data_IF_585144226060
#
_entry.id   IF_585144226060
#
_cell.length_a   1.000
_cell.length_b   1.000
_cell.length_c   1.000
_cell.angle_alpha   90.00
_cell.angle_beta   90.00
_cell.angle_gamma   90.00
#
_symmetry.space_group_name_H-M   'P 1'
#
loop_
_entity.id
_entity.type
_entity.pdbx_description
1 polymer ?
#
# COMPACT_ATOMS: atom_id res chain seq x y z
N UNK A 1 33.38 30.59 -63.60
CA UNK A 1 33.79 28.62 -63.37
C UNK A 1 33.73 27.78 -62.08
N UNK A 2 32.97 27.24 -62.18
CA UNK A 2 32.47 25.92 -61.39
C UNK A 2 32.21 26.40 -59.49
N UNK A 3 31.76 26.18 -58.84
CA UNK A 3 30.59 24.91 -58.95
C UNK A 3 30.96 23.96 -57.82
N UNK A 4 30.74 23.65 -56.48
CA UNK A 4 30.98 22.85 -56.48
C UNK A 4 29.77 23.26 -54.74
N UNK A 5 28.53 22.61 -54.61
CA UNK A 5 27.73 22.64 -53.56
C UNK A 5 27.69 21.37 -52.72
N UNK A 6 28.07 21.11 -51.31
CA UNK A 6 28.11 19.71 -51.05
C UNK A 6 26.91 19.77 -49.70
N UNK A 7 26.04 18.57 -50.54
CA UNK A 7 25.37 17.76 -50.11
C UNK A 7 24.84 17.96 -48.70
N UNK A 8 23.26 18.58 -47.94
CA UNK A 8 22.92 18.14 -46.65
C UNK A 8 23.02 16.56 -46.38
N UNK A 9 23.59 16.15 -45.60
CA UNK A 9 23.59 14.63 -44.72
C UNK A 9 22.37 15.00 -44.00
N UNK A 10 21.42 14.40 -43.99
CA UNK A 10 20.38 13.99 -42.93
C UNK A 10 20.70 12.97 -42.17
N UNK A 11 20.75 13.78 -40.93
CA UNK A 11 21.41 13.18 -39.77
C UNK A 11 20.21 12.44 -39.18
N UNK A 12 20.06 11.07 -38.70
CA UNK A 12 19.25 9.89 -38.78
C UNK A 12 19.54 9.48 -36.95
N UNK A 13 20.40 10.48 -36.73
CA UNK A 13 20.68 9.44 -35.43
C UNK A 13 20.02 10.17 -34.21
N UNK A 14 19.33 10.98 -34.59
CA UNK A 14 18.23 11.76 -33.34
C UNK A 14 17.13 11.22 -33.13
N UNK A 15 16.48 9.91 -33.55
CA UNK A 15 15.11 9.51 -33.80
C UNK A 15 15.26 7.70 -32.85
N UNK A 16 16.64 8.10 -32.66
CA UNK A 16 16.91 6.11 -31.83
C UNK A 16 16.90 6.53 -30.76
N UNK A 17 16.66 7.72 -29.44
CA UNK A 17 17.13 7.99 -28.28
C UNK A 17 15.89 7.51 -27.87
N UNK A 18 14.70 8.20 -27.92
CA UNK A 18 13.46 8.56 -27.78
C UNK A 18 12.50 6.90 -27.41
N UNK A 19 12.61 5.50 -28.30
CA UNK A 19 12.05 4.37 -27.94
C UNK A 19 12.81 3.86 -26.95
N UNK A 20 12.91 3.68 -26.01
CA UNK A 20 13.89 3.25 -25.18
C UNK A 20 13.11 3.43 -23.49
N UNK A 21 12.19 4.06 -23.55
CA UNK A 21 11.70 3.98 -21.96
C UNK A 21 10.16 3.68 -22.47
N UNK A 22 9.55 3.22 -23.50
CA UNK A 22 8.09 2.60 -23.15
C UNK A 22 8.66 0.83 -22.39
N UNK A 23 9.19 0.55 -21.38
CA UNK A 23 8.73 -0.92 -20.99
C UNK A 23 7.45 -0.97 -20.64
N UNK A 24 6.30 -0.97 -21.45
CA UNK A 24 5.39 -1.56 -21.38
C UNK A 24 5.26 -3.50 -20.86
N UNK A 25 5.13 -3.15 -19.32
CA UNK A 25 4.61 -4.28 -18.57
C UNK A 25 3.34 -5.07 -19.54
N UNK A 26 3.84 -5.69 -20.36
CA UNK A 26 3.02 -6.64 -20.93
C UNK A 26 2.68 -8.04 -20.54
N UNK A 27 2.16 -7.94 -19.28
CA UNK A 27 1.59 -9.47 -18.85
C UNK A 27 0.07 -9.59 -19.68
N UNK A 28 0.11 -10.29 -20.53
CA UNK A 28 -1.01 -11.08 -21.15
C UNK A 28 -2.37 -10.33 -21.31
N UNK A 29 -3.03 -9.40 -21.92
CA UNK A 29 -4.55 -9.71 -22.55
C UNK A 29 -4.75 -8.55 -21.55
N UNK A 30 -5.63 -7.56 -21.89
CA UNK A 30 -6.66 -6.25 -21.95
C UNK A 30 -5.27 -5.06 -21.87
N UNK A 31 -5.81 -4.43 -22.52
CA UNK A 31 -4.81 -2.78 -22.15
C UNK A 31 -5.63 -2.37 -20.69
N UNK A 32 -4.69 -2.25 -19.81
CA UNK A 32 -5.41 -2.10 -18.65
C UNK A 32 -5.86 -0.40 -18.81
N UNK A 33 -7.12 0.32 -18.70
CA UNK A 33 -7.50 1.55 -19.29
C UNK A 33 -6.86 2.55 -18.38
N UNK A 34 -6.26 3.78 -18.32
CA UNK A 34 -5.63 4.67 -17.42
C UNK A 34 -6.36 4.95 -16.33
N UNK A 35 -5.95 4.76 -15.05
CA UNK A 35 -6.87 4.53 -13.68
C UNK A 35 -7.33 6.22 -13.87
N UNK A 36 -7.41 7.59 -14.46
CA UNK A 36 -7.96 8.11 -14.92
C UNK A 36 -9.44 8.16 -16.36
N UNK A 37 -9.60 6.99 -17.05
CA UNK A 37 -10.07 6.60 -17.76
C UNK A 37 -10.56 5.90 -17.79
N UNK A 38 -12.27 5.63 -16.52
CA UNK A 38 -12.69 3.97 -16.13
C UNK A 38 -14.23 4.52 -15.70
N UNK A 39 -15.22 3.78 -16.15
CA UNK A 39 -16.43 4.22 -15.48
C UNK A 39 -16.92 4.50 -14.56
N UNK A 40 -17.43 5.05 -13.69
CA UNK A 40 -18.45 4.58 -12.46
C UNK A 40 -18.07 5.88 -11.47
N UNK A 41 -18.10 5.81 -10.39
CA UNK A 41 -18.30 7.30 -9.73
C UNK A 41 -16.55 7.47 -8.41
N UNK A 42 -16.74 8.39 -8.41
CA UNK A 42 -15.68 9.13 -6.97
C UNK A 42 -16.58 9.74 -5.71
N UNK A 43 -16.62 9.55 -4.81
CA UNK A 43 -16.61 10.62 -3.92
C UNK A 43 -15.80 11.69 -3.55
N UNK A 44 -16.53 12.90 -3.86
CA UNK A 44 -15.63 14.05 -3.93
C UNK A 44 -16.00 15.16 -3.07
N UNK A 45 -15.40 15.51 -1.75
CA UNK A 45 -15.74 16.63 -1.02
C UNK A 45 -17.52 16.49 -0.88
N UNK A 46 -17.82 15.58 -0.15
CA UNK A 46 -19.52 15.92 0.03
C UNK A 46 -20.27 14.81 -0.76
N UNK A 47 -19.96 14.76 -2.22
CA UNK A 47 -20.75 13.91 -3.27
C UNK A 47 -20.23 12.98 -4.31
N UNK A 48 -21.16 12.20 -4.67
CA UNK A 48 -20.54 11.66 -5.67
C UNK A 48 -20.36 11.98 -7.35
N UNK A 49 -19.13 11.82 -7.73
CA UNK A 49 -19.29 12.60 -9.16
C UNK A 49 -18.79 11.37 -9.76
N UNK A 50 -19.12 11.57 -11.44
CA UNK A 50 -18.18 10.75 -12.36
C UNK A 50 -16.80 10.97 -12.47
N UNK A 51 -16.39 9.53 -12.48
CA UNK A 51 -14.76 9.43 -12.27
C UNK A 51 -13.96 9.98 -13.26
N UNK A 52 -14.38 10.82 -14.68
CA UNK A 52 -13.45 11.05 -15.24
C UNK A 52 -13.27 13.03 -15.45
N UNK A 53 -14.58 13.24 -14.40
CA UNK A 53 -14.89 14.38 -13.42
C UNK A 53 -14.11 14.83 -12.65
N UNK A 54 -13.57 13.75 -11.73
CA UNK A 54 -13.04 14.25 -10.71
C UNK A 54 -11.38 14.35 -11.02
N UNK A 55 -10.94 15.64 -11.32
CA UNK A 55 -9.79 16.22 -11.59
C UNK A 55 -10.10 17.62 -10.54
N UNK A 56 -8.66 17.97 -10.67
CA UNK A 56 -7.86 18.90 -10.10
C UNK A 56 -7.09 20.03 -10.67
N UNK A 57 -6.68 20.98 -10.09
CA UNK A 57 -6.15 22.34 -10.99
C UNK A 57 -4.85 21.46 -10.51
N UNK A 58 -3.83 22.14 -12.02
CA UNK A 58 -2.44 21.73 -11.94
C UNK A 58 -1.23 22.25 -10.85
N UNK A 59 -1.81 23.75 -9.90
CA UNK A 59 -1.40 24.35 -9.01
C UNK A 59 -1.69 23.49 -7.58
N UNK A 60 -2.60 22.63 -7.22
CA UNK A 60 -3.02 21.96 -5.93
C UNK A 60 -1.36 21.69 -5.42
N UNK A 61 -1.91 22.37 -4.20
CA UNK A 61 -0.52 22.41 -3.38
C UNK A 61 0.13 21.12 -2.94
N UNK A 62 -0.72 19.74 -2.51
CA UNK A 62 -0.24 18.59 -2.28
C UNK A 62 0.29 18.28 -3.29
N UNK A 63 0.22 18.40 -4.54
CA UNK A 63 1.01 17.83 -6.05
C UNK A 63 2.03 18.27 -6.29
N UNK A 64 2.82 20.07 -5.68
CA UNK A 64 4.08 20.04 -5.23
C UNK A 64 5.30 19.73 -4.43
N UNK A 65 4.22 19.80 -3.09
CA UNK A 65 4.80 19.70 -1.71
C UNK A 65 4.58 18.55 -0.97
N UNK A 66 4.07 17.75 -1.82
CA UNK A 66 3.55 16.32 -0.66
C UNK A 66 2.50 16.30 0.54
N UNK A 67 2.49 17.51 1.12
CA UNK A 67 1.43 17.58 2.33
C UNK A 67 -0.07 16.77 1.81
N UNK A 68 -0.25 15.64 2.05
CA UNK A 68 -1.69 14.79 2.35
C UNK A 68 -1.36 13.87 2.97
N UNK A 69 -2.50 13.12 3.36
CA UNK A 69 -2.55 12.14 3.75
C UNK A 69 -3.33 11.05 3.47
N UNK A 70 -3.25 9.31 3.40
CA UNK A 70 -4.14 8.57 2.74
C UNK A 70 -4.56 7.18 3.61
N UNK A 71 -5.38 6.55 2.97
CA UNK A 71 -5.64 5.34 3.25
C UNK A 71 -5.86 4.19 2.38
N UNK A 72 -5.28 2.97 2.65
CA UNK A 72 -5.93 1.76 1.80
C UNK A 72 -6.31 1.03 2.90
N UNK A 73 -7.24 0.73 1.82
CA UNK A 73 -8.67 0.38 2.71
C UNK A 73 -8.81 -1.12 1.28
N UNK A 74 -9.38 -2.10 2.07
CA UNK A 74 -9.92 -3.33 1.19
C UNK A 74 -11.66 -3.85 1.64
N UNK A 75 -12.34 -3.81 0.61
CA UNK A 75 -13.13 -4.64 0.39
C UNK A 75 -13.38 -5.78 -0.17
N UNK A 76 -14.31 -6.92 0.45
CA UNK A 76 -14.25 -8.53 0.03
C UNK A 76 -15.34 -9.30 -0.07
N UNK A 77 -15.68 -9.68 -1.05
CA UNK A 77 -16.77 -10.33 -1.11
C UNK A 77 -16.67 -11.73 -0.27
N UNK A 78 -17.60 -11.47 1.38
CA UNK A 78 -17.84 -12.81 2.00
C UNK A 78 -17.97 -13.84 1.45
N UNK A 79 -18.10 -15.32 1.87
CA UNK A 79 -18.60 -16.52 1.72
C UNK A 79 -19.36 -17.02 2.81
N UNK A 80 -20.22 -17.62 2.65
CA UNK A 80 -21.22 -18.33 3.72
C UNK A 80 -20.19 -18.67 4.74
N UNK A 81 -20.30 -18.87 5.72
CA UNK A 81 -19.74 -19.23 7.11
C UNK A 81 -20.43 -20.61 7.68
N UNK A 82 -19.64 -21.05 7.97
CA UNK A 82 -20.12 -22.65 8.81
C UNK A 82 -21.51 -22.45 9.88
N UNK A 83 -22.05 -21.16 10.18
CA UNK A 83 -23.00 -21.27 10.69
C UNK A 83 -24.40 -20.12 9.78
N UNK A 84 -23.66 -19.37 9.11
CA UNK A 84 -24.65 -18.30 8.30
C UNK A 84 -23.99 -18.15 6.39
N UNK A 85 -25.36 -17.51 6.21
CA UNK A 85 -25.06 -16.75 4.86
C UNK A 85 -23.98 -15.62 4.85
N UNK A 86 -23.90 -15.52 3.29
CA UNK A 86 -22.35 -14.82 2.98
C UNK A 86 -23.30 -13.20 3.76
N UNK A 87 -22.23 -12.26 4.27
CA UNK A 87 -22.49 -10.98 4.37
C UNK A 87 -22.78 -10.14 3.07
N UNK A 88 -22.52 -10.72 1.81
CA UNK A 88 -22.25 -9.66 0.80
C UNK A 88 -20.63 -9.43 0.78
N UNK A 89 -20.49 -8.04 0.09
CA UNK A 89 -19.31 -6.84 0.44
C UNK A 89 -19.05 -6.59 1.85
N UNK A 90 -18.23 -6.78 2.14
CA UNK A 90 -18.04 -5.88 3.65
C UNK A 90 -16.50 -5.46 3.51
N UNK A 91 -16.33 -4.14 3.80
CA UNK A 91 -14.84 -3.49 4.08
C UNK A 91 -14.37 -3.95 5.33
N UNK A 92 -12.86 -4.73 5.11
CA UNK A 92 -12.35 -4.80 6.59
C UNK A 92 -11.85 -3.95 7.07
N UNK A 93 -12.16 -3.43 9.06
CA UNK A 93 -11.56 -2.81 9.52
C UNK A 93 -11.57 -1.42 9.57
N UNK A 94 -12.78 -1.35 8.79
CA UNK A 94 -13.25 0.31 8.06
C UNK A 94 -12.91 1.43 9.04
N UNK A 95 -13.33 1.02 10.41
CA UNK A 95 -13.28 2.36 11.56
C UNK A 95 -12.04 2.65 11.77
N UNK A 96 -10.92 1.30 11.84
CA UNK A 96 -9.46 1.78 12.28
C UNK A 96 -8.62 2.15 10.63
N UNK A 97 -9.11 1.97 10.02
CA UNK A 97 -8.81 2.50 8.78
C UNK A 97 -8.99 4.05 8.85
N UNK A 98 -10.68 4.46 8.77
CA UNK A 98 -10.67 5.92 9.26
C UNK A 98 -10.29 6.38 10.45
N UNK A 99 -10.06 5.75 11.74
CA UNK A 99 -9.14 6.61 12.88
C UNK A 99 -7.71 6.98 12.59
N UNK A 100 -7.07 5.94 11.31
CA UNK A 100 -5.89 6.17 11.45
C UNK A 100 -6.00 7.66 10.14
N UNK A 101 -6.73 7.83 9.29
CA UNK A 101 -6.78 8.78 8.51
C UNK A 101 -6.62 9.98 9.18
N UNK A 102 -7.26 9.86 10.06
CA UNK A 102 -7.95 11.28 11.22
C UNK A 102 -6.97 11.70 12.06
N UNK A 103 -5.97 10.79 12.59
CA UNK A 103 -4.57 10.76 13.30
C UNK A 103 -3.50 11.20 11.93
N UNK A 104 -3.91 10.42 11.17
CA UNK A 104 -2.68 11.08 10.24
C UNK A 104 -2.89 12.35 9.57
N UNK A 105 -3.77 13.05 9.47
CA UNK A 105 -4.51 14.33 9.63
C UNK A 105 -3.81 15.16 10.22
N UNK A 106 -4.20 14.49 11.52
CA UNK A 106 -3.84 15.52 12.76
C UNK A 106 -2.57 15.92 13.23
N UNK A 107 -1.87 14.84 12.69
CA UNK A 107 -0.07 15.11 12.94
C UNK A 107 0.55 15.90 11.94
N UNK A 108 -0.07 15.69 10.54
CA UNK A 108 0.08 16.60 9.20
C UNK A 108 -0.72 17.69 9.44
N UNK A 109 -1.28 18.63 11.07
CA UNK A 109 -1.89 19.59 11.00
C UNK A 109 -2.92 19.89 10.31
N UNK A 110 -3.35 19.05 9.44
CA UNK A 110 -4.98 18.59 8.60
C UNK A 110 -5.88 18.52 9.21
N UNK A 111 -6.92 19.91 8.80
CA UNK A 111 -8.18 20.05 9.69
C UNK A 111 -9.30 18.89 8.49
N UNK A 112 -9.79 17.84 8.42
CA UNK A 112 -10.32 17.40 7.92
C UNK A 112 -11.75 18.48 8.28
N UNK A 113 -12.30 18.38 6.86
CA UNK A 113 -13.76 19.02 7.18
C UNK A 113 -15.20 18.10 6.93
N UNK A 114 -15.08 16.33 7.39
CA UNK A 114 -15.99 15.92 7.51
C UNK A 114 -15.61 15.33 8.91
N UNK A 115 -16.86 14.42 9.53
CA UNK A 115 -16.30 13.56 10.76
C UNK A 115 -16.56 12.01 10.15
N UNK A 116 -16.28 11.58 10.91
CA UNK A 116 -15.73 10.25 10.79
C UNK A 116 -16.50 8.89 10.35
N UNK A 117 -17.58 9.45 10.49
CA UNK A 117 -19.42 8.92 10.64
C UNK A 117 -19.46 9.27 8.54
N UNK A 118 -19.36 10.37 8.47
CA UNK A 118 -19.47 10.73 6.79
C UNK A 118 -18.41 10.09 5.76
N UNK A 119 -16.92 10.19 6.43
CA UNK A 119 -16.13 9.41 5.87
C UNK A 119 -16.04 7.90 5.79
N UNK A 120 -16.67 7.29 6.53
CA UNK A 120 -17.14 5.65 6.77
C UNK A 120 -18.15 5.28 5.66
N UNK A 121 -19.36 6.54 5.90
CA UNK A 121 -20.46 6.70 4.88
C UNK A 121 -19.86 6.84 3.49
N UNK A 122 -18.91 7.71 2.64
CA UNK A 122 -18.32 7.68 1.75
C UNK A 122 -17.70 6.37 1.53
N UNK A 123 -16.57 5.77 2.36
CA UNK A 123 -16.07 4.60 1.69
C UNK A 123 -17.32 3.58 1.54
N UNK A 124 -18.20 3.09 2.04
CA UNK A 124 -19.70 2.34 1.68
C UNK A 124 -20.08 2.98 0.18
N UNK A 125 -20.43 3.85 0.21
CA UNK A 125 -21.11 4.42 -1.07
C UNK A 125 -20.18 4.24 -2.18
N UNK A 126 -18.59 4.52 -2.26
CA UNK A 126 -17.86 4.51 -3.26
C UNK A 126 -17.44 2.94 -3.18
N UNK A 127 -17.87 2.14 -3.23
CA UNK A 127 -17.80 0.78 -3.19
C UNK A 127 -19.33 0.27 -3.58
N UNK A 128 -20.62 0.70 -3.08
CA UNK A 128 -22.17 -0.05 -3.60
C UNK A 128 -22.14 1.04 -5.00
N UNK A 129 -22.22 2.32 -5.13
CA UNK A 129 -22.45 2.89 -6.09
C UNK A 129 -21.42 2.49 -7.24
N UNK A 130 -20.58 1.89 -7.21
CA UNK A 130 -19.55 1.41 -8.54
C UNK A 130 -20.09 -0.26 -8.46
N UNK A 131 -20.67 -1.21 -7.83
CA UNK A 131 -21.28 -2.09 -7.70
C UNK A 131 -19.72 -3.32 -7.53
N UNK A 132 -18.56 -3.10 -6.78
CA UNK A 132 -17.54 -3.72 -6.47
C UNK A 132 -17.93 -4.92 -5.80
N UNK A 133 -17.91 -6.31 -5.93
CA UNK A 133 -18.15 -7.32 -5.24
C UNK A 133 -16.59 -7.46 -4.16
N UNK A 134 -15.83 -6.54 -4.85
CA UNK A 134 -14.29 -6.55 -4.35
C UNK A 134 -13.83 -5.68 -4.76
N UNK A 135 -12.65 -4.76 -3.66
CA UNK A 135 -12.37 -3.26 -3.94
C UNK A 135 -11.03 -3.25 -3.50
N UNK A 136 -10.13 -2.30 -3.80
CA UNK A 136 -9.22 -1.07 -2.89
C UNK A 136 -10.20 -0.26 -3.15
N UNK A 137 -9.96 0.66 -2.02
CA UNK A 137 -10.66 1.74 -1.47
C UNK A 137 -9.48 2.60 -1.07
N UNK A 138 -9.25 4.20 -1.86
CA UNK A 138 -8.22 5.36 -1.63
C UNK A 138 -9.10 6.05 -1.00
N UNK A 139 -9.24 6.65 0.12
CA UNK A 139 -9.34 7.49 0.90
C UNK A 139 -8.90 8.19 1.03
N UNK A 140 -8.83 9.76 0.17
CA UNK A 140 -7.09 10.83 0.27
C UNK A 140 -7.51 12.42 0.79
N UNK A 141 -7.03 12.92 1.46
CA UNK A 141 -7.18 14.15 2.28
C UNK A 141 -6.02 15.02 1.86
N UNK A 142 -5.83 15.86 0.71
CA UNK A 142 -5.40 17.40 0.40
C UNK A 142 -5.46 18.30 0.57
N UNK A 143 -4.59 19.33 0.03
CA UNK A 143 -4.61 21.35 0.07
C UNK A 143 -5.09 21.21 -1.38
N UNK A 144 -5.57 22.23 -1.14
CA UNK A 144 -6.48 22.76 -2.85
C UNK A 144 -5.41 23.30 -3.60
N UNK A 145 -5.74 24.68 -4.55
CA UNK A 145 -5.15 25.19 -4.82
C UNK A 145 -5.19 27.31 -4.54
N UNK A 146 -5.24 27.41 -3.72
CA UNK A 146 -5.77 28.85 -3.80
C UNK A 146 -4.08 29.65 -3.31
N UNK A 147 -3.07 29.01 -2.84
CA UNK A 147 -1.91 29.87 -2.49
C UNK A 147 -0.80 28.44 -2.78
N UNK A 148 0.31 29.10 -3.11
CA UNK A 148 1.45 28.21 -3.25
C UNK A 148 2.41 28.72 -2.11
N UNK A 149 3.75 28.07 -1.92
CA UNK A 149 4.64 28.13 -0.68
C UNK A 149 4.18 27.44 0.60
N UNK A 150 5.41 27.04 1.42
CA UNK A 150 5.23 26.35 2.64
C UNK A 150 4.31 26.77 3.78
N UNK A 151 3.48 27.49 3.72
CA UNK A 151 2.93 28.14 5.08
C UNK A 151 1.93 27.14 5.31
N UNK A 152 1.21 26.34 3.86
CA UNK A 152 -0.24 26.15 3.79
C UNK A 152 -1.38 26.99 4.80
N UNK A 153 -1.20 28.19 4.84
CA UNK A 153 -2.39 28.60 5.12
C UNK A 153 -3.77 29.25 4.66
N UNK A 154 -4.88 28.73 5.04
CA UNK A 154 -5.84 29.42 4.54
C UNK A 154 -6.33 28.78 2.97
N UNK A 155 -5.55 27.13 2.76
CA UNK A 155 -5.66 26.48 1.67
C UNK A 155 -7.05 25.64 2.13
N UNK A 156 -7.85 24.87 0.97
CA UNK A 156 -8.88 24.36 1.60
C UNK A 156 -8.99 22.70 1.43
N UNK A 157 -9.03 22.14 2.26
CA UNK A 157 -8.61 20.35 2.66
C UNK A 157 -9.85 19.85 2.13
N UNK A 158 -9.14 19.31 0.51
CA UNK A 158 -10.52 18.57 -0.05
C UNK A 158 -10.45 16.88 0.77
N UNK A 159 -11.05 16.06 0.23
CA UNK A 159 -11.66 14.90 0.34
C UNK A 159 -12.44 14.08 -0.68
N UNK A 160 -11.07 13.40 -0.97
CA UNK A 160 -11.91 12.19 -2.02
C UNK A 160 -11.85 10.54 -1.53
N UNK A 161 -12.76 9.60 -2.03
CA UNK A 161 -12.82 8.67 -2.10
C UNK A 161 -12.68 7.47 -3.37
N UNK A 162 -12.12 6.93 -3.34
CA UNK A 162 -12.19 6.45 -4.98
C UNK A 162 -12.07 4.75 -4.46
N UNK A 163 -13.08 4.04 -5.35
CA UNK A 163 -12.78 2.32 -4.89
C UNK A 163 -12.82 1.49 -6.60
N UNK A 164 -12.01 0.94 -7.05
CA UNK A 164 -11.70 0.04 -8.04
C UNK A 164 -11.37 -1.45 -7.84
N UNK A 165 -11.85 -2.31 -8.79
CA UNK A 165 -11.58 -3.75 -8.48
C UNK A 165 -10.06 -3.46 -8.58
N UNK A 166 -9.26 -4.67 -7.32
CA UNK A 166 -7.71 -4.66 -7.93
C UNK A 166 -7.68 -6.00 -7.12
N UNK A 167 -6.60 -6.71 -8.23
CA UNK A 167 -6.58 -8.26 -7.49
C UNK A 167 -5.59 -8.39 -6.35
N UNK A 168 -4.74 -9.47 -6.45
CA UNK A 168 -3.71 -9.72 -5.36
C UNK A 168 -2.39 -8.74 -6.06
N UNK A 169 -1.81 -8.07 -5.32
CA UNK A 169 -1.04 -6.70 -6.03
C UNK A 169 -0.01 -7.82 -5.91
N UNK A 170 0.54 -8.51 -5.27
CA UNK A 170 1.51 -9.70 -5.37
C UNK A 170 1.23 -10.81 -6.47
N UNK A 171 0.71 -10.59 -6.84
CA UNK A 171 -0.28 -11.69 -7.74
C UNK A 171 0.15 -13.32 -6.75
N UNK A 172 -1.04 -14.27 -7.41
CA UNK A 172 -1.08 -15.75 -6.58
C UNK A 172 -0.02 -16.32 -6.10
N UNK A 173 0.97 -16.56 -7.10
CA UNK A 173 2.02 -17.08 -7.16
C UNK A 173 3.31 -16.53 -6.07
N UNK A 174 3.15 -15.36 -6.12
CA UNK A 174 3.77 -14.84 -4.56
C UNK A 174 3.49 -15.19 -3.09
N UNK A 175 1.72 -15.00 -3.10
CA UNK A 175 1.39 -15.90 -1.71
C UNK A 175 1.58 -17.36 -1.53
N UNK A 176 1.66 -18.11 -2.29
CA UNK A 176 2.30 -19.37 -2.50
C UNK A 176 3.98 -19.99 -2.14
N UNK A 177 4.42 -19.44 -2.95
CA UNK A 177 6.14 -19.66 -3.14
C UNK A 177 6.69 -18.75 -2.16
N UNK A 178 6.29 -16.94 -1.79
CA UNK A 178 6.82 -16.27 -1.04
C UNK A 178 7.44 -15.08 -2.52
N UNK A 179 8.09 -14.07 -2.20
CA UNK A 179 8.45 -13.00 -2.93
C UNK A 179 10.27 -13.03 -2.86
N UNK A 180 10.79 -12.13 -3.49
CA UNK A 180 12.87 -12.26 -3.78
C UNK A 180 12.24 -10.86 -2.86
N UNK A 181 13.07 -10.57 -1.83
CA UNK A 181 13.27 -9.17 -1.29
C UNK A 181 14.80 -8.74 -1.36
N UNK A 182 15.09 -7.00 -0.93
CA UNK A 182 16.49 -6.68 -1.85
C UNK A 182 16.64 -5.77 -0.40
N UNK A 183 17.57 -5.64 0.47
CA UNK A 183 18.07 -4.39 1.17
C UNK A 183 18.16 -3.08 0.52
N UNK A 184 17.61 -1.94 0.56
CA UNK A 184 17.89 -0.71 -0.23
C UNK A 184 18.71 -0.04 0.57
N UNK A 185 19.85 1.09 -0.16
CA UNK A 185 20.80 1.54 0.51
C UNK A 185 20.00 2.93 0.33
N UNK A 186 18.40 2.99 0.72
CA UNK A 186 17.88 3.78 0.94
C UNK A 186 16.85 3.87 2.49
N UNK A 187 17.66 4.45 3.15
CA UNK A 187 17.32 4.80 4.80
C UNK A 187 16.19 5.52 4.98
N UNK A 188 15.01 4.04 5.51
CA UNK A 188 13.75 4.56 5.99
C UNK A 188 14.10 5.95 6.93
N UNK A 189 13.30 7.57 6.59
CA UNK A 189 13.75 7.99 6.83
C UNK A 189 13.43 8.58 8.48
N UNK A 190 14.32 9.17 9.63
CA UNK A 190 14.13 9.28 11.00
C UNK A 190 12.82 9.51 11.46
N UNK A 191 12.34 9.18 12.85
CA UNK A 191 11.00 9.38 13.42
C UNK A 191 10.71 10.82 12.96
N UNK A 192 12.24 11.93 13.26
CA UNK A 192 11.72 13.47 13.65
C UNK A 192 12.30 14.15 12.54
N UNK A 193 12.01 13.07 11.51
CA UNK A 193 12.38 13.88 9.58
C UNK A 193 10.80 14.23 9.21
N UNK A 194 9.69 13.31 9.21
CA UNK A 194 8.50 13.51 8.97
C UNK A 194 7.46 12.73 9.37
N UNK A 195 7.97 12.39 10.62
CA UNK A 195 6.70 11.61 11.84
C UNK A 195 5.95 10.30 10.89
N UNK A 196 7.11 9.43 11.25
CA UNK A 196 6.33 7.86 10.04
C UNK A 196 4.94 7.12 10.93
N UNK A 197 4.50 8.02 11.65
CA UNK A 197 3.08 7.38 12.50
C UNK A 197 1.90 8.17 11.40
N UNK A 198 2.39 9.19 10.74
CA UNK A 198 0.92 9.88 9.55
C UNK A 198 1.71 8.66 8.09
N UNK A 199 0.59 8.44 7.65
CA UNK A 199 0.18 7.96 6.66
C UNK A 199 0.14 8.40 4.90
N UNK A 200 1.25 9.69 5.25
CA UNK A 200 1.57 11.41 4.46
C UNK A 200 2.18 10.75 2.95
N UNK A 201 1.58 11.45 1.74
CA UNK A 201 1.95 11.46 1.14
C UNK A 201 3.22 11.72 -0.07
N UNK A 202 4.19 12.67 1.21
CA UNK A 202 5.00 12.56 1.02
C UNK A 202 6.76 11.87 1.61
N UNK A 203 5.68 10.91 2.23
CA UNK A 203 6.91 9.14 2.76
C UNK A 203 7.04 8.23 1.74
N UNK A 204 6.12 8.76 0.51
CA UNK A 204 6.10 7.34 -0.35
C UNK A 204 7.25 7.78 -1.84
N UNK A 205 7.49 8.98 -1.40
CA UNK A 205 9.18 9.00 -2.23
C UNK A 205 9.94 8.28 -2.06
N UNK A 206 10.36 7.96 -0.66
CA UNK A 206 11.29 6.99 -0.06
C UNK A 206 10.76 5.40 -0.50
N UNK A 207 9.66 5.17 -0.32
CA UNK A 207 9.42 4.08 -1.41
C UNK A 207 9.40 4.16 -2.31
N UNK A 208 8.98 4.79 -3.32
CA UNK A 208 9.22 4.26 -4.29
C UNK A 208 10.58 4.27 -5.00
N UNK A 209 11.71 5.09 -4.11
CA UNK A 209 13.03 4.60 -4.60
C UNK A 209 13.58 3.83 -4.29
N UNK A 210 13.38 3.26 -2.91
CA UNK A 210 13.77 1.90 -2.57
C UNK A 210 13.68 0.90 -3.47
N UNK A 211 12.08 0.63 -3.72
CA UNK A 211 11.17 -0.46 -4.29
C UNK A 211 12.12 -0.60 -6.12
N UNK A 212 12.17 0.74 -6.26
CA UNK A 212 12.88 0.80 -7.98
C UNK A 212 14.23 0.04 -7.50
N UNK A 213 14.83 0.36 -6.79
CA UNK A 213 16.12 0.07 -6.71
C UNK A 213 16.34 -1.66 -6.66
N UNK A 214 15.31 -1.96 -5.95
CA UNK A 214 15.26 -3.53 -5.65
C UNK A 214 14.97 -3.95 -7.10
N UNK A 215 13.66 -3.58 -7.82
CA UNK A 215 13.21 -4.24 -8.71
C UNK A 215 14.64 -4.04 -10.13
N UNK A 216 15.39 -2.76 -10.08
CA UNK A 216 16.29 -2.97 -10.68
C UNK A 216 17.14 -3.96 -10.77
N UNK A 217 17.20 -4.28 -9.32
CA UNK A 217 18.38 -5.45 -9.02
C UNK A 217 17.59 -6.75 -9.19
N UNK A 218 16.73 -7.25 -9.69
CA UNK A 218 15.59 -8.60 -9.92
C UNK A 218 15.30 -8.90 -8.69
N UNK A 219 14.63 -8.19 -7.69
CA UNK A 219 14.03 -8.21 -6.70
C UNK A 219 13.05 -7.81 -6.90
N UNK A 220 11.49 -8.67 -6.27
CA UNK A 220 10.79 -8.23 -6.40
C UNK A 220 10.08 -6.83 -5.10
N UNK A 221 10.62 -6.59 -4.38
CA UNK A 221 10.45 -6.06 -3.09
C UNK A 221 11.61 -5.23 -2.74
N UNK A 222 11.53 -4.25 -1.86
CA UNK A 222 13.09 -3.68 -0.71
C UNK A 222 12.22 -4.11 0.37
N UNK A 223 13.42 -3.90 1.17
CA UNK A 223 13.72 -3.85 2.69
C UNK A 223 14.29 -2.69 2.96
N UNK A 224 13.92 -2.10 3.91
CA UNK A 224 14.46 -0.74 4.43
C UNK A 224 15.09 -0.43 5.31
N UNK A 225 15.93 -0.06 6.10
CA UNK A 225 16.77 0.15 6.95
C UNK A 225 16.49 1.44 7.97
N UNK A 226 16.20 1.21 8.99
CA UNK A 226 16.26 2.56 10.04
C UNK A 226 17.69 3.59 9.89
N UNK A 227 17.70 4.60 10.27
CA UNK A 227 18.89 5.68 10.55
C UNK A 227 19.48 4.95 11.25
N UNK A 228 19.73 3.99 11.68
CA UNK A 228 20.90 3.16 13.16
C UNK A 228 20.57 2.16 12.17
N UNK A 229 20.32 1.88 10.98
CA UNK A 229 20.67 0.18 10.53
C UNK A 229 19.83 -0.76 11.16
N UNK A 230 18.77 -0.50 11.49
CA UNK A 230 17.65 -1.93 11.77
C UNK A 230 17.12 -1.43 11.15
N UNK A 231 16.44 -3.10 11.05
CA UNK A 231 15.13 -3.42 9.99
C UNK A 231 13.53 -2.38 10.30
N UNK A 232 13.64 -1.77 9.36
CA UNK A 232 12.18 -1.04 9.33
C UNK A 232 10.70 -1.51 9.31
N UNK A 233 10.49 -1.44 7.61
CA UNK A 233 9.39 -2.02 6.92
C UNK A 233 10.02 -2.60 5.33
N UNK A 234 8.99 -3.43 4.74
CA UNK A 234 9.25 -2.69 3.30
C UNK A 234 8.74 -1.77 2.67
N UNK A 235 8.40 -1.19 1.46
CA UNK A 235 8.58 -0.14 0.83
C UNK A 235 7.17 0.12 1.09
N UNK A 236 6.16 -0.49 1.15
CA UNK A 236 4.68 -0.54 1.68
C UNK A 236 3.70 -1.40 2.85
N UNK A 237 4.93 -2.27 3.33
CA UNK A 237 4.43 -3.33 4.16
C UNK A 237 5.53 -3.41 5.08
N UNK A 238 4.65 -4.17 6.77
CA UNK A 238 5.30 -4.24 7.56
C UNK A 238 6.33 -5.94 7.33
N UNK A 239 6.48 -6.02 8.74
CA UNK A 239 7.68 -7.31 8.45
C UNK A 239 7.95 -8.01 9.50
N UNK A 240 7.35 -9.06 9.58
CA UNK A 240 7.49 -10.07 9.85
C UNK A 240 8.55 -11.79 10.21
N UNK A 241 9.45 -12.26 11.26
CA UNK A 241 10.34 -12.49 10.94
C UNK A 241 9.64 -14.02 12.35
N UNK A 242 9.85 -14.98 12.14
CA UNK A 242 9.50 -16.37 13.23
C UNK A 242 11.00 -17.02 13.25
N UNK A 243 11.45 -16.57 14.53
CA UNK A 243 12.41 -18.04 14.66
C UNK A 243 12.04 -18.78 16.05
N UNK A 244 12.73 -20.21 15.62
CA UNK A 244 12.18 -20.98 17.06
C UNK A 244 10.95 -20.62 17.16
N UNK A 245 9.78 -20.73 16.41
CA UNK A 245 8.44 -20.20 17.14
C UNK A 245 7.93 -19.21 17.44
N UNK A 246 8.53 -18.47 17.76
CA UNK A 246 8.52 -17.13 17.84
C UNK A 246 8.16 -15.95 16.77
N UNK A 247 7.08 -15.30 16.54
CA UNK A 247 7.19 -14.22 16.05
C UNK A 247 7.72 -12.77 16.19
N UNK A 248 8.72 -12.18 15.17
CA UNK A 248 9.32 -11.32 15.83
C UNK A 248 8.96 -9.85 14.63
N UNK A 249 8.58 -8.56 15.13
CA UNK A 249 8.71 -7.11 14.01
C UNK A 249 9.10 -6.31 14.64
N UNK A 250 9.68 -5.19 13.91
CA UNK A 250 10.07 -4.19 14.50
C UNK A 250 9.31 -3.02 15.32
N UNK A 251 9.77 -2.66 16.08
CA UNK A 251 8.92 -1.48 17.21
C UNK A 251 8.73 -0.70 16.37
N UNK A 252 7.51 0.28 16.45
CA UNK A 252 6.87 1.13 15.46
C UNK A 252 7.79 2.36 15.82
N UNK A 253 9.24 2.84 15.83
CA UNK A 253 10.15 3.85 15.20
C UNK A 253 10.37 4.37 14.34
N UNK A 254 10.31 3.64 13.22
CA UNK A 254 10.95 4.04 11.87
C UNK A 254 9.70 3.44 11.27
N UNK A 255 8.81 2.87 11.65
CA UNK A 255 7.71 2.02 10.21
C UNK A 255 5.92 2.53 10.65
N UNK A 256 5.38 2.01 9.93
CA UNK A 256 3.74 2.89 10.38
C UNK A 256 3.16 1.52 11.22
N UNK A 257 2.26 2.23 11.77
CA UNK A 257 1.22 0.92 12.53
C UNK A 257 0.35 0.50 11.59
N UNK A 258 0.63 -0.73 10.98
CA UNK A 258 -0.09 -1.23 10.30
C UNK A 258 -1.28 -1.98 10.78
N UNK A 259 -2.28 -1.88 9.85
CA UNK A 259 -3.51 -2.44 10.41
C UNK A 259 -3.42 -4.00 10.04
N UNK A 260 -2.99 -4.70 9.05
CA UNK A 260 -3.21 -5.75 8.69
C UNK A 260 -2.25 -6.26 9.96
N UNK A 261 -0.77 -5.46 10.10
CA UNK A 261 0.28 -5.97 11.17
C UNK A 261 -0.42 -5.83 12.77
N UNK A 262 -1.21 -5.24 12.89
CA UNK A 262 -2.39 -5.47 14.08
C UNK A 262 -3.33 -7.02 14.06
N UNK A 263 -3.49 -7.23 13.03
CA UNK A 263 -4.22 -8.01 12.65
C UNK A 263 -3.57 -9.86 12.75
N UNK A 264 -2.13 -9.62 12.74
CA UNK A 264 -1.30 -10.81 12.94
C UNK A 264 -1.18 -10.74 14.55
N UNK A 265 -0.90 -10.01 15.06
CA UNK A 265 -0.99 -10.06 16.51
C UNK A 265 -2.18 -10.74 16.87
N UNK A 266 -3.26 -10.31 17.23
CA UNK A 266 -4.82 -11.20 17.15
C UNK A 266 -4.19 -12.97 16.89
N UNK A 267 -4.51 -12.73 15.33
CA UNK A 267 -4.50 -14.49 14.96
C UNK A 267 -3.35 -14.98 15.48
N UNK A 268 -2.38 -14.49 15.90
CA UNK A 268 -0.58 -15.20 16.23
C UNK A 268 -1.11 -15.74 17.50
N UNK A 269 -2.05 -14.79 18.32
CA UNK A 269 -2.52 -15.07 19.65
C UNK A 269 -3.24 -16.41 19.65
N UNK A 270 -4.33 -16.37 18.90
CA UNK A 270 -5.00 -17.62 18.80
C UNK A 270 -4.57 -18.56 18.64
N UNK A 271 -3.36 -18.56 18.04
CA UNK A 271 -2.56 -20.02 17.76
C UNK A 271 -1.90 -20.29 18.69
N UNK A 272 -1.53 -19.27 19.60
CA UNK A 272 -0.70 -19.55 21.23
C UNK A 272 0.69 -19.44 20.46
N UNK A 273 0.97 -18.54 19.71
CA UNK A 273 2.65 -17.95 19.19
C UNK A 273 2.57 -16.46 19.87
N UNK A 274 3.71 -16.57 20.72
CA UNK A 274 3.81 -14.78 20.86
C UNK A 274 5.30 -14.09 19.79
N UNK A 275 4.39 -12.78 20.09
CA UNK A 275 4.67 -12.11 18.98
C UNK A 275 5.79 -10.68 19.71
N UNK A 276 6.58 -10.65 19.70
CA UNK A 276 7.83 -9.95 20.22
C UNK A 276 7.75 -8.37 19.18
N UNK A 277 7.60 -7.26 19.90
CA UNK A 277 8.47 -6.21 19.23
C UNK A 277 9.99 -5.93 19.71
N UNK A 278 10.86 -5.76 18.73
CA UNK A 278 11.74 -5.67 19.17
C UNK A 278 12.69 -4.75 18.20
N UNK A 279 14.21 -4.11 18.56
CA UNK A 279 14.72 -3.96 17.19
C UNK A 279 15.49 -4.86 16.48
N UNK A 280 15.61 -4.92 15.46
CA UNK A 280 16.00 -6.29 14.73
C UNK A 280 17.18 -6.19 13.30
N UNK A 281 17.79 -6.27 13.88
CA UNK A 281 19.61 -6.82 12.80
C UNK A 281 18.42 -7.29 11.26
N UNK A 282 20.09 -6.60 10.50
CA UNK A 282 19.39 -7.43 9.55
C UNK A 282 20.05 -9.01 9.30
N UNK A 283 21.25 -9.56 10.15
CA UNK A 283 21.04 -10.47 9.83
C UNK A 283 20.89 -11.57 10.17
N UNK A 284 19.54 -11.28 11.60
CA UNK A 284 18.89 -11.40 12.44
C UNK A 284 17.32 -12.29 11.06
N UNK A 285 17.50 -11.55 9.89
CA UNK A 285 16.31 -12.18 8.97
C UNK A 285 16.76 -13.01 8.14
N UNK A 286 18.41 -12.61 7.60
CA UNK A 286 18.46 -13.93 7.03
C UNK A 286 18.44 -15.81 7.62
N UNK A 287 19.18 -15.47 9.49
CA UNK A 287 18.79 -16.66 10.10
C UNK A 287 17.52 -17.18 10.39
N UNK A 288 16.84 -16.14 10.31
CA UNK A 288 15.04 -16.60 10.55
C UNK A 288 14.59 -18.12 9.52
N UNK A 289 13.26 -18.32 10.29
CA UNK A 289 12.83 -20.02 9.87
C UNK A 289 11.77 -19.56 9.06
N UNK A 290 11.13 -18.25 9.41
CA UNK A 290 10.52 -17.60 8.15
C UNK A 290 10.33 -16.39 8.12
N UNK A 291 10.13 -15.63 6.85
CA UNK A 291 9.64 -14.18 7.14
C UNK A 291 8.55 -13.88 6.19
N UNK A 292 7.79 -12.82 6.35
CA UNK A 292 6.75 -12.30 5.38
C UNK A 292 6.27 -10.94 6.16
N UNK A 293 5.77 -9.99 5.04
CA UNK A 293 5.10 -8.47 4.56
C UNK A 293 3.82 -8.83 5.06
N UNK A 294 3.30 -8.07 5.60
CA UNK A 294 1.83 -7.74 5.72
C UNK A 294 1.37 -6.10 4.72
N UNK A 295 0.35 -6.18 4.72
CA UNK A 295 0.17 -4.66 4.35
C UNK A 295 -1.80 -4.90 3.87
N UNK A 296 -2.30 -3.71 4.19
CA UNK A 296 -3.76 -3.73 2.92
C UNK A 296 -3.42 -4.76 1.56
N UNK A 297 -2.72 -4.06 0.64
CA UNK A 297 -2.35 -4.34 -0.13
C UNK A 297 -1.82 -6.01 -0.66
N UNK A 298 -0.57 -6.04 0.30
CA UNK A 298 0.09 -6.98 0.41
C UNK A 298 -0.50 -8.09 0.68
N UNK A 299 -1.55 -8.33 1.63
CA UNK A 299 -2.15 -9.15 2.72
C UNK A 299 -1.18 -9.49 3.69
N UNK A 300 -0.89 -10.76 3.16
CA UNK A 300 -0.24 -11.61 4.23
C UNK A 300 0.72 -12.35 3.29
N UNK A 301 2.17 -11.54 2.56
CA UNK A 301 3.10 -12.44 1.56
C UNK A 301 4.61 -12.87 2.11
N UNK A 302 4.88 -13.65 1.89
CA UNK A 302 5.90 -14.66 2.41
C UNK A 302 7.22 -14.08 1.69
N UNK A 303 8.13 -14.31 2.20
CA UNK A 303 9.79 -13.77 1.66
C UNK A 303 10.49 -14.66 1.94
N UNK A 304 10.55 -15.36 0.48
CA UNK A 304 11.69 -16.69 0.18
C UNK A 304 12.82 -16.66 0.50
N UNK A 305 13.75 -15.40 0.15
CA UNK A 305 15.26 -14.81 -0.13
C UNK A 305 15.20 -13.41 0.23
N UNK A 306 16.41 -13.04 0.53
CA UNK A 306 16.62 -11.64 0.86
C UNK A 306 18.12 -11.56 0.40
N UNK A 307 18.30 -10.55 0.18
CA UNK A 307 19.84 -10.13 -0.99
C UNK A 307 20.62 -11.17 -1.32
N UNK A 308 20.07 -12.25 -2.39
CA UNK A 308 20.21 -13.53 -2.38
C UNK A 308 20.32 -14.84 -1.43
N UNK A 309 19.90 -14.75 -0.55
CA UNK A 309 19.84 -15.78 0.58
C UNK A 309 18.32 -16.73 0.92
N UNK A 310 18.54 -17.74 0.47
CA UNK A 310 17.20 -17.94 0.86
C UNK A 310 16.93 -17.84 2.80
N UNK A 311 15.70 -17.74 2.92
CA UNK A 311 14.64 -17.35 4.37
C UNK A 311 14.46 -19.23 4.62
N UNK A 312 14.68 -19.59 5.83
CA UNK A 312 14.11 -20.35 6.13
C UNK A 312 14.24 -21.90 4.67
N UNK A 313 13.80 -22.23 4.49
CA UNK A 313 13.58 -23.47 3.24
C UNK A 313 13.30 -22.85 2.06
N UNK A 314 13.28 -21.51 1.90
CA UNK A 314 13.23 -21.10 0.22
C UNK A 314 12.17 -20.58 -0.03
N UNK A 315 10.93 -21.05 0.93
CA UNK A 315 8.95 -20.74 0.50
C UNK A 315 8.50 -20.62 1.75
N UNK A 316 7.09 -20.22 1.26
CA UNK A 316 6.28 -19.63 2.87
C UNK A 316 6.63 -20.81 3.76
N UNK A 317 6.77 -20.55 4.89
CA UNK A 317 7.11 -21.45 6.16
C UNK A 317 5.85 -21.86 7.32
N UNK A 318 5.64 -22.83 7.49
CA UNK A 318 4.30 -23.41 8.41
C UNK A 318 3.69 -22.18 9.43
N UNK A 319 4.04 -21.74 9.86
CA UNK A 319 3.57 -20.75 10.85
C UNK A 319 2.69 -19.17 9.76
N UNK A 320 3.69 -18.61 9.16
CA UNK A 320 3.27 -17.91 8.29
C UNK A 320 1.98 -18.56 7.24
N UNK A 321 2.13 -19.55 6.67
CA UNK A 321 0.98 -20.43 5.80
C UNK A 321 -0.48 -20.32 6.57
N UNK A 322 -0.28 -20.74 8.46
CA UNK A 322 -1.27 -20.85 9.41
C UNK A 322 -1.94 -19.45 9.38
N UNK A 323 -1.24 -18.42 9.95
CA UNK A 323 -1.51 -17.14 9.74
C UNK A 323 -2.46 -16.14 8.65
N UNK A 324 -1.90 -16.63 7.00
CA UNK A 324 -1.96 -16.36 6.10
C UNK A 324 -3.65 -17.08 5.88
N UNK A 325 -3.62 -18.25 5.88
CA UNK A 325 -5.13 -19.03 5.81
C UNK A 325 -6.15 -18.48 6.50
N UNK A 326 -5.39 -18.17 8.09
CA UNK A 326 -6.76 -17.32 9.26
C UNK A 326 -6.92 -15.95 8.69
N UNK A 327 -6.19 -15.31 7.58
CA UNK A 327 -6.75 -14.01 7.69
C UNK A 327 -6.96 -13.99 6.10
N UNK A 328 -7.01 -15.06 5.30
CA UNK A 328 -7.85 -15.12 3.91
C UNK A 328 -9.45 -15.23 4.88
N UNK A 329 -9.19 -16.57 5.90
CA UNK A 329 -10.52 -16.75 6.19
C UNK A 329 -11.31 -15.85 7.19
N UNK A 330 -10.63 -15.03 7.85
CA UNK A 330 -11.21 -13.54 8.15
C UNK A 330 -11.83 -12.87 8.03
N UNK A 331 -10.84 -12.42 6.36
CA UNK A 331 -11.62 -11.33 5.25
C UNK A 331 -12.53 -11.34 4.23
N UNK A 332 -12.67 -12.76 4.47
CA UNK A 332 -13.80 -13.85 3.70
C UNK A 332 -14.77 -13.50 4.55
N UNK A 333 -15.38 -13.70 5.70
CA UNK A 333 -16.12 -13.81 6.31
C UNK A 333 -16.02 -15.39 7.10
N UNK A 334 -15.56 -16.14 6.87
CA UNK A 334 -15.90 -17.36 7.24
C UNK A 334 -15.34 -17.87 8.86
N UNK A 335 -15.00 -17.20 9.32
CA UNK A 335 -14.55 -17.39 10.75
C UNK A 335 -15.33 -16.06 11.92
N UNK A 336 -16.18 -16.25 12.87
CA UNK A 336 -16.89 -15.89 13.71
C UNK A 336 -16.16 -15.09 14.90
N UNK A 337 -14.90 -15.04 14.87
CA UNK A 337 -14.57 -13.99 15.62
C UNK A 337 -14.03 -12.97 14.89
N UNK A 338 -14.04 -11.25 16.08
CA UNK A 338 -13.95 -10.23 15.10
C UNK A 338 -14.85 -9.86 14.56
N UNK A 339 -16.19 -10.05 14.51
CA UNK A 339 -16.99 -9.82 13.46
C UNK A 339 -17.32 -8.32 13.36
N UNK A 340 -16.65 -7.24 13.95
CA UNK A 340 -16.36 -5.95 14.21
C UNK A 340 -15.47 -5.61 13.15
N UNK A 341 -14.88 -6.53 12.73
CA UNK A 341 -14.01 -6.42 11.45
C UNK A 341 -14.57 -6.24 10.34
N UNK A 342 -15.76 -6.88 9.74
CA UNK A 342 -16.49 -6.84 8.63
C UNK A 342 -17.79 -5.88 8.62
N UNK A 343 -17.50 -4.77 8.43
CA UNK A 343 -18.83 -3.94 7.92
C UNK A 343 -19.20 -3.56 6.43
N UNK A 344 -20.55 -4.53 6.60
CA UNK A 344 -21.34 -4.67 5.35
C UNK A 344 -21.17 -3.18 4.51
N UNK A 345 -21.62 -3.63 2.85
CA UNK A 345 -21.40 -2.03 2.23
C UNK A 345 -23.05 -1.98 1.68
N UNK A 346 -23.61 -3.01 2.02
CA UNK A 346 -25.34 -2.79 1.73
C UNK A 346 -25.99 -2.11 2.60
#
# INVERSE_FOLDING_TARGET
MSGDDPQAGSDTTSLQFLVQYAIVYTHGGVLDMSMADRDGLIWFDGKMVPWRDAKVHVLTHTLHYGMGVFEGVRAYNTEASANGASRGTCIFRLQEHTDRLYDSAKIMNMVIPFSKDEINAAQLAAVRENNLPSAYIRPMVFYGSEAMGLRAKGLTVHVMVAAWSWGSYMGDEALQSGIKVRTSSFTRHHVNISMTRAKANGHYINSMLALNEALSGGAEEALLLDPEGYVAEGSGENIFLVKNGVIYTPELTACLNGITRNTIFQLAKEIGCEVVEKRITRDEVYIADEAFFTGTAAEVTPIRELDGRSIGCGTRGPITEKLQSMYFDQVKGKREQFPQWLTPVA
#
